data_IF_992823735087
#
_entry.id   IF_992823735087
#
_cell.length_a   1.000
_cell.length_b   1.000
_cell.length_c   1.000
_cell.angle_alpha   90.00
_cell.angle_beta   90.00
_cell.angle_gamma   90.00
#
_symmetry.space_group_name_H-M   'P 1'
#
loop_
_entity.id
_entity.type
_entity.pdbx_description
1 polymer ?
#
# COMPACT_ATOMS: atom_id res chain seq x y z
N UNK A 1 2.90 5.23 -29.06
CA UNK A 1 3.86 5.90 -28.16
C UNK A 1 3.38 7.43 -28.50
N UNK A 2 1.77 7.95 -29.36
CA UNK A 2 1.50 8.93 -29.22
C UNK A 2 0.45 9.34 -27.60
N UNK A 3 0.18 8.46 -27.66
CA UNK A 3 -0.62 8.86 -26.41
C UNK A 3 -0.23 8.38 -24.72
N UNK A 4 0.94 7.54 -24.82
CA UNK A 4 2.40 7.43 -23.62
C UNK A 4 2.62 9.15 -23.34
N UNK A 5 3.17 9.35 -24.52
CA UNK A 5 3.57 10.98 -24.79
C UNK A 5 2.77 12.48 -24.50
N UNK A 6 1.13 12.14 -24.86
CA UNK A 6 0.21 12.86 -24.55
C UNK A 6 0.10 12.71 -22.98
N UNK A 7 0.27 11.37 -22.37
CA UNK A 7 0.08 11.33 -20.37
C UNK A 7 1.55 12.23 -20.01
N UNK A 8 2.36 11.98 -20.55
CA UNK A 8 3.63 12.68 -20.02
C UNK A 8 3.60 13.79 -20.48
N UNK A 9 3.19 14.98 -20.97
CA UNK A 9 3.11 16.03 -21.57
C UNK A 9 1.78 16.35 -20.64
N UNK A 10 0.57 16.41 -20.37
CA UNK A 10 -0.02 16.23 -19.31
C UNK A 10 0.40 16.12 -17.92
N UNK A 11 0.74 14.90 -17.37
CA UNK A 11 1.01 14.93 -16.10
C UNK A 11 2.23 14.94 -15.33
N UNK A 12 3.50 15.12 -16.64
CA UNK A 12 5.01 15.80 -15.58
C UNK A 12 5.31 14.68 -14.73
N UNK A 13 4.87 13.84 -14.49
CA UNK A 13 4.91 13.15 -12.96
C UNK A 13 4.79 11.09 -13.41
N UNK A 14 5.85 10.77 -13.41
CA UNK A 14 5.63 9.23 -13.76
C UNK A 14 5.08 8.35 -13.09
N UNK A 15 4.60 8.76 -11.80
CA UNK A 15 3.72 7.95 -10.82
C UNK A 15 2.52 8.04 -11.50
N UNK A 16 1.77 9.43 -11.85
CA UNK A 16 0.60 9.93 -12.74
C UNK A 16 0.39 9.18 -13.83
N UNK A 17 1.57 9.06 -15.05
CA UNK A 17 1.60 8.84 -15.86
C UNK A 17 1.44 7.26 -15.83
N UNK A 18 1.83 6.47 -15.29
CA UNK A 18 2.03 5.09 -15.26
C UNK A 18 0.52 4.47 -14.29
N UNK A 19 -0.30 5.16 -13.82
CA UNK A 19 -1.77 5.33 -13.21
C UNK A 19 -2.45 5.17 -14.34
N UNK A 20 -2.58 6.64 -14.86
CA UNK A 20 -3.54 7.00 -16.15
C UNK A 20 -3.07 5.89 -17.35
N UNK A 21 -2.17 5.12 -17.78
CA UNK A 21 -1.15 4.26 -18.64
C UNK A 21 -2.40 3.10 -17.82
N UNK A 22 -2.48 2.70 -16.87
CA UNK A 22 -3.35 1.65 -16.69
C UNK A 22 -4.57 1.78 -16.54
N UNK A 23 -5.41 2.62 -16.05
CA UNK A 23 -6.53 3.18 -15.49
C UNK A 23 -7.76 4.61 -16.75
N UNK A 24 -6.66 5.28 -17.42
CA UNK A 24 -7.21 6.11 -18.14
C UNK A 24 -6.99 7.45 -17.31
N UNK A 25 -6.53 8.47 -17.85
CA UNK A 25 -6.11 9.84 -17.19
C UNK A 25 -7.84 10.23 -16.44
N UNK A 26 -9.06 9.81 -17.12
CA UNK A 26 -10.01 10.49 -16.30
C UNK A 26 -10.13 10.02 -14.67
N UNK A 27 -9.57 8.69 -14.79
CA UNK A 27 -9.64 8.24 -13.09
C UNK A 27 -8.87 8.88 -12.40
N UNK A 28 -7.47 9.77 -12.55
CA UNK A 28 -6.79 10.43 -12.26
C UNK A 28 -7.14 11.51 -11.55
N UNK A 29 -7.87 12.38 -12.19
CA UNK A 29 -8.92 13.86 -12.23
C UNK A 29 -10.20 13.25 -11.04
N UNK A 30 -10.96 11.95 -11.70
CA UNK A 30 -12.11 11.81 -10.25
C UNK A 30 -11.49 11.68 -9.14
N UNK A 31 -10.11 10.72 -9.02
CA UNK A 31 -9.73 10.29 -7.53
C UNK A 31 -9.00 11.42 -7.11
N UNK A 32 -8.24 12.68 -7.77
CA UNK A 32 -7.18 13.53 -7.51
C UNK A 32 -5.94 13.02 -7.50
N UNK A 33 -5.37 11.70 -8.19
CA UNK A 33 -4.38 11.26 -8.03
C UNK A 33 -4.39 9.76 -8.07
N UNK A 34 -3.43 9.13 -8.29
CA UNK A 34 -3.80 7.94 -8.10
C UNK A 34 -4.62 6.70 -7.48
N UNK A 35 -5.84 6.15 -8.31
CA UNK A 35 -7.05 5.26 -7.85
C UNK A 35 -6.98 4.56 -7.05
N UNK A 36 -7.60 4.50 -6.06
CA UNK A 36 -7.37 3.44 -5.08
C UNK A 36 -7.87 1.77 -5.31
N UNK A 37 -7.77 1.67 -6.86
CA UNK A 37 -7.89 -0.12 -7.36
C UNK A 37 -6.57 -1.12 -7.67
N UNK A 38 -6.55 -1.77 -6.83
CA UNK A 38 -5.69 -2.86 -6.51
C UNK A 38 -5.07 -3.13 -7.69
N UNK A 39 -5.33 -3.19 -9.02
CA UNK A 39 -4.79 -3.31 -10.23
C UNK A 39 -3.77 -1.84 -10.42
N UNK A 40 -4.04 -1.15 -9.91
CA UNK A 40 -3.36 0.49 -10.86
C UNK A 40 -2.11 0.32 -9.75
N UNK A 41 -2.78 0.37 -8.30
CA UNK A 41 -1.40 0.68 -7.32
C UNK A 41 -0.70 -0.24 -7.36
N UNK A 42 -0.85 -1.50 -7.50
CA UNK A 42 0.02 -2.69 -8.40
C UNK A 42 0.86 -2.04 -9.08
N UNK A 43 -0.16 -1.63 -10.34
CA UNK A 43 0.99 -1.42 -11.49
C UNK A 43 1.90 -0.49 -11.11
N UNK A 44 1.42 0.80 -10.32
CA UNK A 44 2.51 1.47 -10.36
C UNK A 44 3.68 0.91 -9.49
N UNK A 45 3.20 0.42 -8.90
CA UNK A 45 4.62 -0.44 -7.80
C UNK A 45 5.39 -1.18 -8.76
N UNK A 46 4.72 -1.85 -9.39
CA UNK A 46 5.97 -2.71 -9.91
C UNK A 46 6.90 -1.94 -10.98
N UNK A 47 6.09 -0.75 -11.61
CA UNK A 47 6.92 -0.01 -12.56
C UNK A 47 8.04 0.84 -12.34
N UNK A 48 7.55 1.26 -10.41
CA UNK A 48 8.71 1.96 -9.33
C UNK A 48 9.77 0.92 -9.44
N UNK A 49 9.32 -0.09 -8.95
CA UNK A 49 10.67 -1.39 -8.77
C UNK A 49 11.64 -1.56 -9.93
N UNK A 50 10.85 -1.57 -10.88
CA UNK A 50 11.18 -1.96 -12.00
C UNK A 50 12.61 -0.39 -12.48
N UNK A 51 11.80 0.45 -12.29
CA UNK A 51 12.85 1.92 -12.78
C UNK A 51 14.34 1.84 -11.40
N UNK A 52 13.76 1.38 -10.18
CA UNK A 52 15.05 1.53 -9.13
C UNK A 52 15.75 -0.05 -9.54
N UNK A 53 15.58 -0.85 -10.39
CA UNK A 53 16.39 -2.38 -10.60
C UNK A 53 15.92 -2.96 -9.02
N UNK A 54 14.69 -2.51 -8.30
CA UNK A 54 14.72 -3.37 -7.25
C UNK A 54 13.85 -5.02 -7.69
N UNK A 55 14.17 -5.77 -7.25
CA UNK A 55 13.61 -7.40 -7.50
C UNK A 55 12.39 -7.56 -6.90
N UNK A 56 11.34 -7.66 -7.24
CA UNK A 56 10.35 -7.79 -6.84
C UNK A 56 10.58 -9.24 -5.57
N UNK A 57 10.25 -8.87 -4.18
CA UNK A 57 10.42 -10.52 -3.45
C UNK A 57 9.69 -11.16 -3.45
N UNK A 58 10.47 -12.42 -4.28
CA UNK A 58 9.82 -13.46 -4.33
C UNK A 58 9.11 -14.22 -2.76
N UNK A 59 7.95 -14.88 -3.08
CA UNK A 59 6.95 -15.03 -1.80
C UNK A 59 7.78 -16.46 -1.15
N UNK A 60 8.52 -16.95 -1.60
CA UNK A 60 9.35 -17.68 -1.15
C UNK A 60 10.68 -17.25 0.23
N UNK A 61 10.90 -15.91 0.34
CA UNK A 61 11.08 -15.10 1.30
C UNK A 61 10.06 -15.03 2.54
N UNK A 62 8.90 -15.01 2.09
CA UNK A 62 8.00 -14.48 3.45
C UNK A 62 7.56 -16.45 4.07
N UNK A 63 7.90 -17.30 3.32
CA UNK A 63 7.53 -18.90 3.90
C UNK A 63 8.57 -19.26 4.48
N UNK A 64 10.32 -18.34 4.64
CA UNK A 64 10.97 -19.19 5.68
C UNK A 64 11.51 -18.72 6.50
N UNK A 65 10.54 -17.76 7.25
CA UNK A 65 10.61 -16.57 8.41
C UNK A 65 9.79 -17.38 9.77
N UNK A 66 8.91 -18.70 9.42
CA UNK A 66 8.25 -19.29 10.33
C UNK A 66 8.82 -20.52 10.34
N UNK A 67 9.54 -21.64 11.31
CA UNK A 67 8.98 -21.39 12.85
C UNK A 67 10.55 -22.23 13.05
N UNK A 68 10.49 -22.39 14.57
CA UNK A 68 9.24 -22.40 15.86
C UNK A 68 10.08 -21.82 17.10
N UNK A 69 9.37 -20.90 17.84
CA UNK A 69 9.50 -20.89 19.55
C UNK A 69 7.67 -20.38 19.77
N UNK A 70 6.89 -21.56 20.73
CA UNK A 70 5.92 -21.18 21.25
C UNK A 70 5.72 -20.40 21.94
N UNK A 71 4.43 -19.68 21.92
CA UNK A 71 3.81 -19.25 23.15
C UNK A 71 2.31 -19.01 22.46
N UNK A 72 1.47 -19.61 23.45
CA UNK A 72 -0.02 -19.51 22.69
C UNK A 72 -0.87 -18.05 22.90
N UNK A 73 -1.28 -17.59 22.45
CA UNK A 73 -3.03 -17.76 22.76
C UNK A 73 -3.75 -16.45 21.85
N UNK A 74 -5.11 -16.69 21.44
CA UNK A 74 -6.16 -16.39 21.42
C UNK A 74 -6.42 -15.37 20.29
N UNK A 75 -6.81 -14.99 18.63
CA UNK A 75 -7.47 -13.63 18.54
C UNK A 75 -7.23 -13.20 17.28
N UNK A 76 -7.34 -14.24 15.91
CA UNK A 76 -7.66 -13.93 14.48
C UNK A 76 -8.61 -13.27 14.27
N UNK A 77 -8.83 -12.13 13.88
CA UNK A 77 -9.66 -11.23 13.38
C UNK A 77 -8.87 -10.06 12.21
N UNK A 78 -8.51 -10.39 11.61
CA UNK A 78 -9.12 -9.85 9.89
C UNK A 78 -8.43 -8.30 9.61
N UNK A 79 -8.18 -7.53 10.37
CA UNK A 79 -8.01 -6.06 10.20
C UNK A 79 -6.11 -5.52 10.23
N UNK A 80 -6.17 -5.88 8.85
CA UNK A 80 -4.67 -5.11 8.41
C UNK A 80 -4.87 -3.70 8.27
N UNK A 81 -4.72 -2.70 8.99
CA UNK A 81 -4.57 -1.54 8.91
C UNK A 81 -5.32 -0.56 10.15
N UNK A 82 -5.01 -1.06 11.16
CA UNK A 82 -5.15 0.31 12.60
C UNK A 82 -4.69 0.02 13.28
N UNK A 83 -3.63 0.81 13.93
CA UNK A 83 -2.81 0.36 14.78
C UNK A 83 -3.53 0.58 16.28
N UNK A 84 -3.21 -0.70 17.11
CA UNK A 84 -4.06 -0.33 18.05
C UNK A 84 -3.28 0.11 18.88
N UNK A 85 -4.09 1.25 19.70
CA UNK A 85 -3.43 1.57 20.80
C UNK A 85 -3.35 0.98 21.95
N UNK A 86 -2.63 0.61 22.29
CA UNK A 86 -2.47 -0.31 23.64
C UNK A 86 -3.28 0.43 25.04
N UNK A 87 -4.35 0.55 25.23
CA UNK A 87 -4.86 1.56 26.20
C UNK A 87 -4.42 0.68 27.68
N UNK A 88 -3.14 0.76 28.25
CA UNK A 88 -2.82 0.74 29.14
C UNK A 88 -3.06 2.34 30.02
N UNK A 89 -4.62 2.16 30.67
CA UNK A 89 -4.43 3.01 31.65
C UNK A 89 -6.63 2.68 31.86
N UNK A 90 -6.44 2.47 33.54
CA UNK A 90 -7.86 1.88 34.00
C UNK A 90 -8.45 2.95 34.12
N UNK A 91 -9.47 3.80 33.83
CA UNK A 91 -10.04 4.84 33.91
C UNK A 91 -11.13 4.67 35.31
N UNK A 92 -10.89 5.87 36.09
CA UNK A 92 -12.12 5.29 37.59
C UNK A 92 -12.45 6.93 37.64
N UNK A 93 -13.89 7.54 37.46
CA UNK A 93 -13.83 8.06 37.54
C UNK A 93 -13.63 9.54 36.96
N UNK A 94 -12.84 9.39 35.82
CA UNK A 94 -12.61 10.61 34.60
C UNK A 94 -11.54 10.71 34.85
N UNK A 95 -10.61 10.50 35.54
CA UNK A 95 -8.72 11.05 35.52
C UNK A 95 -8.02 10.13 35.76
N UNK A 96 -7.28 10.08 34.30
CA UNK A 96 -6.16 8.94 34.11
C UNK A 96 -5.19 8.95 35.29
N UNK A 97 -4.80 7.73 35.76
CA UNK A 97 -3.81 7.23 36.70
C UNK A 97 -3.24 6.87 35.90
N UNK A 98 -1.57 6.84 36.23
CA UNK A 98 -0.37 6.63 35.99
C UNK A 98 0.35 5.81 36.69
#
# INVERSE_FOLDING_TARGET
LKYLRALLDEFQNPLLVAAAYNSGEHRIYEYGGIPPFKETVGYVAKVVNYQLGLAMPSARTMTRAAAPAAIADAGDDGNAGVIAVKKTGKFVGGVMHF
#
